data_IF_058132837195
#
_entry.id   IF_058132837195
#
_cell.length_a   1.000
_cell.length_b   1.000
_cell.length_c   1.000
_cell.angle_alpha   90.00
_cell.angle_beta   90.00
_cell.angle_gamma   90.00
#
_symmetry.space_group_name_H-M   'P 1'
#
loop_
_entity.id
_entity.type
_entity.pdbx_description
1 polymer ?
#
# COMPACT_ATOMS: atom_id res chain seq x y z
N UNK A 1 10.08 -11.46 20.11
CA UNK A 1 10.96 -12.73 19.26
C UNK A 1 12.44 -12.38 18.73
N UNK A 2 13.26 -13.33 18.54
CA UNK A 2 14.28 -13.03 17.83
C UNK A 2 14.43 -13.65 15.71
N UNK A 3 14.86 -12.94 15.08
CA UNK A 3 15.31 -12.71 13.96
C UNK A 3 16.62 -12.87 14.13
N UNK A 4 16.83 -14.64 13.63
CA UNK A 4 18.40 -15.04 13.56
C UNK A 4 18.76 -14.89 12.16
N UNK A 5 19.71 -14.28 11.56
CA UNK A 5 20.52 -14.03 9.76
C UNK A 5 21.98 -14.30 10.68
N UNK A 6 22.71 -15.61 9.53
CA UNK A 6 24.01 -16.10 9.72
C UNK A 6 24.91 -16.16 8.35
N UNK A 7 25.01 -14.94 8.05
CA UNK A 7 25.57 -14.54 6.61
C UNK A 7 26.65 -13.55 6.65
N UNK A 8 27.79 -13.55 6.95
CA UNK A 8 28.75 -12.20 7.02
C UNK A 8 28.50 -10.92 5.93
N UNK A 9 28.22 -11.02 5.57
CA UNK A 9 27.85 -9.82 4.16
C UNK A 9 26.33 -8.89 5.35
N UNK A 10 25.64 -9.82 5.83
CA UNK A 10 24.57 -9.24 6.45
C UNK A 10 24.95 -8.32 8.07
N UNK A 11 26.14 -9.28 8.47
CA UNK A 11 27.11 -8.77 9.67
C UNK A 11 27.23 -7.20 9.31
N UNK A 12 28.23 -7.52 8.19
CA UNK A 12 29.45 -6.54 7.76
C UNK A 12 28.03 -5.40 7.36
N UNK A 13 26.88 -5.19 6.89
CA UNK A 13 26.26 -3.99 6.00
C UNK A 13 25.44 -3.61 7.30
N UNK A 14 24.76 -4.20 8.27
CA UNK A 14 24.63 -4.02 9.57
C UNK A 14 25.32 -3.32 10.68
N UNK A 15 26.71 -3.60 10.71
CA UNK A 15 28.09 -2.41 11.25
C UNK A 15 27.95 -1.48 10.52
N UNK A 16 28.23 -1.54 9.10
CA UNK A 16 28.61 -0.22 8.58
C UNK A 16 27.33 0.54 8.88
N UNK A 17 26.30 0.25 8.58
CA UNK A 17 25.29 0.83 8.46
C UNK A 17 25.20 1.80 10.08
N UNK A 18 25.08 1.15 10.81
CA UNK A 18 25.29 1.33 12.35
C UNK A 18 26.04 2.04 12.63
N UNK A 19 27.30 1.97 12.42
CA UNK A 19 28.65 3.18 12.48
C UNK A 19 28.54 4.51 11.78
N UNK A 20 27.67 4.08 10.46
CA UNK A 20 27.45 5.50 9.59
C UNK A 20 26.18 6.37 10.08
N UNK A 21 25.19 6.12 10.72
CA UNK A 21 23.82 6.39 11.20
C UNK A 21 23.88 6.91 13.07
N UNK A 22 25.22 6.05 13.31
CA UNK A 22 25.66 6.39 14.93
C UNK A 22 24.38 5.81 15.77
N UNK A 23 24.02 4.91 15.14
CA UNK A 23 22.39 3.69 15.49
C UNK A 23 23.23 2.58 16.26
N UNK A 24 22.39 2.00 16.88
CA UNK A 24 22.67 0.72 17.79
C UNK A 24 22.30 -0.07 16.56
N UNK A 25 23.24 -1.52 16.44
CA UNK A 25 23.08 -2.36 15.27
C UNK A 25 21.56 -3.02 15.06
N UNK A 26 20.63 -2.74 16.02
CA UNK A 26 19.30 -3.66 16.30
C UNK A 26 18.42 -2.43 15.51
N UNK A 27 18.61 -1.34 15.81
CA UNK A 27 17.91 0.34 15.49
C UNK A 27 18.16 0.57 13.58
N UNK A 28 19.39 0.32 13.43
CA UNK A 28 19.97 0.47 12.37
C UNK A 28 19.27 -0.53 11.07
N UNK A 29 19.10 -1.71 11.52
CA UNK A 29 18.50 -3.19 11.25
C UNK A 29 17.12 -2.48 11.16
N UNK A 30 16.48 -2.12 12.04
CA UNK A 30 15.04 -2.23 12.17
C UNK A 30 14.46 -0.68 11.48
N UNK A 31 15.33 0.30 11.30
CA UNK A 31 14.74 1.30 10.67
C UNK A 31 15.25 0.96 9.04
N UNK A 32 16.48 0.47 8.51
CA UNK A 32 16.16 0.24 7.15
C UNK A 32 15.12 -0.93 6.57
N UNK A 33 14.49 -2.15 7.84
CA UNK A 33 13.50 -3.05 7.21
C UNK A 33 12.32 -2.39 7.04
N UNK A 34 12.21 -1.36 8.12
CA UNK A 34 11.11 -0.44 8.09
C UNK A 34 11.03 0.77 6.76
N UNK A 35 12.13 0.95 6.43
CA UNK A 35 11.88 1.49 5.34
C UNK A 35 11.61 1.44 4.11
N UNK A 36 12.51 0.20 3.63
CA UNK A 36 12.19 -0.92 2.55
C UNK A 36 10.94 -1.33 2.59
N UNK A 37 10.17 -1.83 3.59
CA UNK A 37 8.88 -2.26 3.64
C UNK A 37 7.98 -1.09 3.19
N UNK A 38 8.31 0.14 3.90
CA UNK A 38 7.40 1.48 3.36
C UNK A 38 7.72 1.63 1.74
N UNK A 39 8.94 1.67 1.18
CA UNK A 39 9.21 1.91 -0.26
C UNK A 39 8.13 0.94 -1.21
N UNK A 40 8.15 -0.41 -0.56
CA UNK A 40 7.40 -1.59 -1.32
C UNK A 40 5.51 -1.56 -1.12
N UNK A 41 5.79 -0.48 -0.16
CA UNK A 41 3.93 -0.63 -0.14
C UNK A 41 3.50 0.40 -0.63
N UNK A 42 4.39 1.29 -0.78
CA UNK A 42 3.56 2.38 -1.64
C UNK A 42 3.63 2.42 -3.21
N UNK A 43 4.88 1.57 -3.39
CA UNK A 43 4.92 0.72 -4.80
C UNK A 43 3.85 -0.14 -5.37
N UNK A 44 3.73 -0.80 -4.57
CA UNK A 44 2.52 -1.46 -4.37
C UNK A 44 0.77 -0.98 -4.04
N UNK A 45 0.73 0.40 -3.77
CA UNK A 45 -0.63 1.00 -3.72
C UNK A 45 -0.63 1.71 -4.77
N UNK A 46 0.10 2.73 -5.19
CA UNK A 46 0.12 2.56 -6.48
C UNK A 46 -0.13 1.80 -7.72
N UNK A 47 0.39 1.10 -8.41
CA UNK A 47 -0.18 0.13 -9.09
C UNK A 47 -1.49 -0.51 -8.78
N UNK A 48 -2.04 -0.77 -7.53
CA UNK A 48 -3.34 -1.41 -7.20
C UNK A 48 -4.34 -0.14 -7.69
N UNK A 49 -3.81 1.44 -7.14
CA UNK A 49 -4.70 2.85 -7.31
C UNK A 49 -4.78 2.85 -9.27
N UNK A 50 -3.71 2.55 -9.53
CA UNK A 50 -3.69 2.56 -11.34
C UNK A 50 -5.11 1.76 -12.25
N UNK A 51 -4.40 0.02 -11.45
CA UNK A 51 -5.58 -0.82 -11.65
C UNK A 51 -6.92 -0.52 -11.70
N UNK A 52 -7.38 0.07 -10.14
CA UNK A 52 -8.64 0.33 -10.01
C UNK A 52 -9.17 1.36 -10.68
N UNK A 53 -8.27 2.89 -11.25
CA UNK A 53 -8.71 3.36 -12.16
C UNK A 53 -8.85 3.38 -13.34
N UNK A 54 -7.97 2.09 -14.35
CA UNK A 54 -8.03 1.81 -15.50
C UNK A 54 -9.72 0.84 -15.33
N UNK A 55 -9.81 0.42 -13.88
CA UNK A 55 -10.85 -0.66 -14.24
C UNK A 55 -12.34 0.30 -14.32
N UNK A 56 -12.03 1.23 -12.92
CA UNK A 56 -13.38 2.48 -13.17
C UNK A 56 -13.09 3.78 -14.43
N UNK A 57 -12.20 3.42 -15.47
CA UNK A 57 -12.40 3.95 -16.59
C UNK A 57 -13.45 3.11 -18.06
N UNK A 58 -12.48 1.92 -17.63
CA UNK A 58 -13.09 0.81 -18.87
C UNK A 58 -14.99 0.71 -18.43
N UNK A 59 -15.22 0.89 -17.55
CA UNK A 59 -16.76 0.71 -17.09
C UNK A 59 -17.38 2.42 -16.67
N UNK A 60 -16.99 3.25 -16.66
CA UNK A 60 -17.12 4.92 -16.85
C UNK A 60 -18.19 4.96 -18.26
N UNK A 61 -17.53 4.12 -19.51
CA UNK A 61 -18.50 4.50 -20.24
C UNK A 61 -19.55 3.61 -20.55
N UNK A 62 -20.02 2.66 -19.80
CA UNK A 62 -20.72 1.84 -19.73
C UNK A 62 -22.28 2.14 -18.97
N UNK A 63 -21.90 2.20 -18.23
CA UNK A 63 -22.90 2.83 -17.01
C UNK A 63 -23.21 4.73 -17.12
N UNK A 64 -24.34 5.03 -17.02
CA UNK A 64 -24.54 6.75 -16.17
C UNK A 64 -24.62 6.72 -15.16
N UNK A 65 -23.26 7.72 -14.55
CA UNK A 65 -22.83 7.66 -12.61
C UNK A 65 -23.38 9.02 -12.66
N UNK A 66 -24.09 9.19 -13.05
CA UNK A 66 -25.09 10.92 -12.23
C UNK A 66 -26.27 10.04 -11.11
N UNK A 67 -25.65 10.89 -9.88
CA UNK A 67 -26.33 10.57 -8.79
C UNK A 67 -27.87 9.83 -8.93
N UNK A 68 -28.48 9.01 -8.41
CA UNK A 68 -29.78 8.73 -8.60
C UNK A 68 -30.44 9.66 -7.80
N UNK A 69 -31.22 10.12 -8.54
CA UNK A 69 -32.83 10.90 -7.78
C UNK A 69 -33.35 10.08 -6.31
N UNK A 70 -33.95 11.00 -5.58
CA UNK A 70 -35.14 10.11 -4.91
C UNK A 70 -36.16 9.26 -5.65
N UNK A 71 -36.50 9.63 -6.69
CA UNK A 71 -38.11 9.18 -7.40
C UNK A 71 -37.08 7.94 -8.16
N UNK A 72 -36.18 7.97 -8.76
CA UNK A 72 -35.72 6.59 -9.52
C UNK A 72 -35.22 5.46 -8.60
N UNK A 73 -34.55 5.98 -7.29
CA UNK A 73 -34.64 5.05 -6.10
C UNK A 73 -36.27 4.20 -5.80
N UNK A 74 -36.91 5.32 -5.18
CA UNK A 74 -38.10 4.83 -4.75
C UNK A 74 -39.10 3.96 -6.04
N UNK A 75 -38.84 4.24 -7.78
CA UNK A 75 -39.42 3.39 -8.46
C UNK A 75 -38.58 2.17 -8.15
N UNK A 76 -37.02 1.93 -7.99
CA UNK A 76 -36.11 0.33 -8.12
C UNK A 76 -36.36 -0.30 -7.20
N UNK A 77 -36.62 0.65 -5.44
CA UNK A 77 -36.98 -0.10 -4.69
C UNK A 77 -38.22 -0.88 -4.44
N UNK A 78 -39.15 -0.48 -5.27
CA UNK A 78 -40.54 -0.68 -4.99
C UNK A 78 -41.28 0.24 -4.33
N UNK A 79 -40.60 1.24 -3.64
CA UNK A 79 -41.54 1.92 -2.63
C UNK A 79 -42.14 2.91 -3.40
N UNK A 80 -43.21 2.32 -4.08
CA UNK A 80 -44.15 3.45 -4.14
C UNK A 80 -45.35 4.03 -3.41
N UNK A 81 -45.29 5.03 -2.71
CA UNK A 81 -46.22 5.65 -1.70
C UNK A 81 -47.37 5.82 -2.35
#
# INVERSE_FOLDING_TARGET
MALSIKTEEADRLARELAALTGETLTDAVTNALRERLARERDVQRAEYVERLMAFAESVATKYDRRPVTKAEWDWASGDED
#
